data_IF_223410365069
#
_entry.id   IF_223410365069
#
_cell.length_a   1.000
_cell.length_b   1.000
_cell.length_c   1.000
_cell.angle_alpha   90.00
_cell.angle_beta   90.00
_cell.angle_gamma   90.00
#
_symmetry.space_group_name_H-M   'P 1'
#
loop_
_entity.id
_entity.type
_entity.pdbx_description
1 polymer ?
#
# COMPACT_ATOMS: atom_id res chain seq x y z
N UNK A 1 0.96 -19.68 27.40
CA UNK A 1 2.19 -18.75 26.99
C UNK A 1 2.35 -18.50 25.96
N UNK A 2 2.40 -17.04 25.20
CA UNK A 2 2.55 -16.48 23.50
C UNK A 2 4.08 -16.73 23.79
N UNK A 3 4.52 -17.59 22.71
CA UNK A 3 5.90 -17.68 22.54
C UNK A 3 6.48 -16.71 21.37
N UNK A 4 6.86 -15.27 21.75
CA UNK A 4 7.82 -14.32 21.02
C UNK A 4 8.77 -14.79 20.44
N UNK A 5 9.21 -14.97 19.24
CA UNK A 5 10.52 -15.50 18.59
C UNK A 5 11.08 -14.16 17.82
N UNK A 6 12.08 -13.68 18.58
CA UNK A 6 13.47 -12.65 18.23
C UNK A 6 14.14 -13.14 17.03
N UNK A 7 13.95 -12.63 15.89
CA UNK A 7 14.40 -13.20 14.48
C UNK A 7 15.85 -13.12 14.40
N UNK A 8 16.77 -13.52 15.06
CA UNK A 8 18.46 -13.24 14.85
C UNK A 8 18.97 -13.39 13.55
N UNK A 9 19.70 -12.31 12.57
CA UNK A 9 20.03 -13.17 11.23
C UNK A 9 21.66 -13.27 11.70
N UNK A 10 21.82 -14.63 11.51
CA UNK A 10 23.70 -14.88 11.36
C UNK A 10 24.07 -14.43 10.22
N UNK A 11 24.91 -13.77 9.94
CA UNK A 11 25.68 -13.61 8.72
C UNK A 11 26.61 -14.85 8.35
N UNK A 12 26.55 -15.75 7.17
CA UNK A 12 27.38 -16.00 6.50
C UNK A 12 27.76 -16.04 5.40
N UNK A 13 28.49 -15.61 5.00
CA UNK A 13 28.95 -15.47 3.29
C UNK A 13 28.96 -16.68 2.68
N UNK A 14 28.31 -16.84 1.45
CA UNK A 14 28.11 -17.73 0.57
C UNK A 14 28.27 -17.03 -1.32
N UNK A 15 29.58 -17.21 -1.93
CA UNK A 15 29.78 -16.61 -2.95
C UNK A 15 29.68 -17.65 -4.17
N UNK A 16 28.84 -18.09 -4.61
CA UNK A 16 28.88 -18.51 -6.19
C UNK A 16 27.65 -18.75 -6.76
N UNK A 17 27.02 -18.13 -7.72
CA UNK A 17 25.53 -18.35 -8.28
C UNK A 17 24.46 -17.05 -7.64
N UNK A 18 23.90 -16.44 -8.36
CA UNK A 18 23.44 -15.27 -7.07
C UNK A 18 21.78 -15.92 -6.94
N UNK A 19 21.71 -17.06 -6.21
CA UNK A 19 20.06 -17.22 -5.86
C UNK A 19 19.43 -15.75 -5.25
N UNK A 20 19.02 -15.22 -5.86
CA UNK A 20 18.13 -13.78 -4.92
C UNK A 20 17.93 -14.71 -3.39
N UNK A 21 18.68 -14.49 -2.23
CA UNK A 21 17.83 -15.10 -1.12
C UNK A 21 16.15 -14.57 -1.16
N UNK A 22 15.03 -14.93 -1.30
CA UNK A 22 13.57 -14.82 -0.76
C UNK A 22 13.25 -15.07 0.48
N UNK A 23 12.72 -14.05 1.45
CA UNK A 23 12.97 -13.86 2.68
C UNK A 23 11.35 -14.86 2.59
N UNK A 24 11.30 -15.82 3.48
CA UNK A 24 10.49 -16.59 3.86
C UNK A 24 9.54 -16.40 5.14
N UNK A 25 8.44 -16.20 4.74
CA UNK A 25 7.25 -16.34 5.71
C UNK A 25 6.23 -17.40 5.58
N UNK A 26 6.61 -18.22 6.67
CA UNK A 26 5.54 -19.28 6.49
C UNK A 26 4.84 -19.60 8.06
N UNK A 27 3.38 -19.84 8.01
CA UNK A 27 2.50 -20.08 8.83
C UNK A 27 2.90 -19.08 10.63
N UNK A 28 2.77 -17.54 9.86
CA UNK A 28 2.99 -17.05 11.08
C UNK A 28 1.80 -15.47 10.96
N UNK A 29 2.03 -14.41 12.02
CA UNK A 29 1.53 -13.00 12.24
C UNK A 29 2.50 -12.37 12.04
N UNK A 30 2.12 -11.37 11.01
CA UNK A 30 2.60 -9.87 10.76
C UNK A 30 2.00 -8.96 11.51
N UNK A 31 2.39 -8.71 12.52
CA UNK A 31 1.77 -7.07 12.95
C UNK A 31 2.37 -6.11 13.25
N UNK A 32 1.64 -5.08 12.87
CA UNK A 32 1.86 -3.52 13.37
C UNK A 32 1.09 -3.07 13.88
N UNK A 33 0.74 -2.64 15.37
CA UNK A 33 -0.03 -1.88 15.87
C UNK A 33 0.89 -0.32 16.42
N UNK A 34 0.50 0.52 15.81
CA UNK A 34 1.26 1.70 16.05
C UNK A 34 0.38 2.82 16.39
N UNK A 35 0.97 3.94 17.41
CA UNK A 35 -0.10 5.01 17.11
C UNK A 35 1.26 6.54 16.88
N UNK A 36 0.75 6.92 16.34
CA UNK A 36 1.76 7.96 15.73
C UNK A 36 0.96 9.35 15.91
N UNK A 37 1.38 10.25 16.83
CA UNK A 37 0.59 11.32 16.80
C UNK A 37 1.69 12.77 16.38
N UNK A 38 1.49 13.89 15.94
CA UNK A 38 2.27 14.74 15.32
C UNK A 38 3.60 14.47 15.35
N UNK A 39 3.91 13.07 14.50
CA UNK A 39 5.22 13.05 13.67
C UNK A 39 5.37 13.50 12.49
N UNK A 40 6.70 13.58 12.51
CA UNK A 40 7.24 14.34 10.63
C UNK A 40 7.93 13.71 10.27
N UNK A 41 8.04 13.24 8.96
CA UNK A 41 8.82 11.37 8.62
C UNK A 41 9.37 12.08 7.11
N UNK A 42 10.45 12.22 6.89
CA UNK A 42 10.95 12.20 5.59
C UNK A 42 12.14 11.51 5.29
N UNK A 43 12.38 11.28 3.99
CA UNK A 43 13.35 10.61 3.15
C UNK A 43 13.76 11.33 1.47
N UNK A 44 14.59 11.46 1.85
CA UNK A 44 15.20 12.23 0.59
C UNK A 44 16.39 11.55 -0.21
N UNK A 45 16.09 11.54 -1.28
CA UNK A 45 17.32 11.28 -2.24
C UNK A 45 16.82 9.97 -3.81
N UNK A 46 17.63 9.24 -3.93
CA UNK A 46 17.28 8.15 -5.01
C UNK A 46 17.04 6.99 -4.23
N UNK A 47 15.49 6.62 -4.86
CA UNK A 47 15.10 5.05 -4.24
C UNK A 47 14.40 5.40 -2.68
N UNK A 48 13.96 6.36 -2.38
CA UNK A 48 13.53 6.65 -1.06
C UNK A 48 12.57 5.90 -0.51
N UNK A 49 12.09 5.85 0.56
CA UNK A 49 10.37 5.12 0.98
C UNK A 49 10.49 6.27 2.46
N UNK A 50 9.49 6.59 2.75
CA UNK A 50 8.77 7.16 3.87
C UNK A 50 7.75 6.45 4.41
N UNK A 51 7.59 5.89 5.20
CA UNK A 51 6.86 4.81 6.25
C UNK A 51 5.91 5.26 7.38
N UNK A 52 5.08 5.35 7.92
CA UNK A 52 4.56 6.18 9.34
C UNK A 52 3.39 5.46 9.42
N UNK A 53 3.45 3.92 10.68
CA UNK A 53 2.37 2.83 10.89
C UNK A 53 2.04 2.60 9.87
N UNK A 54 3.07 2.01 8.84
CA UNK A 54 2.92 0.87 7.57
C UNK A 54 3.33 0.03 7.19
N UNK A 55 2.93 -0.94 6.50
CA UNK A 55 4.03 -2.92 6.15
C UNK A 55 4.28 -2.72 5.24
N UNK A 56 5.00 -3.13 5.04
CA UNK A 56 5.87 -3.07 3.84
C UNK A 56 6.77 -4.47 3.40
N UNK A 57 6.38 -5.52 2.16
CA UNK A 57 6.91 -6.35 2.18
C UNK A 57 7.32 -6.21 0.77
N UNK A 58 8.57 -6.73 0.54
CA UNK A 58 9.37 -6.84 -0.60
C UNK A 58 10.25 -7.97 -0.68
N UNK A 59 9.95 -8.55 -2.21
CA UNK A 59 11.49 -9.52 -2.56
C UNK A 59 10.98 -10.62 -2.02
N UNK A 60 9.50 -11.46 -0.99
CA UNK A 60 9.58 -11.93 -0.02
C UNK A 60 8.31 -13.26 -0.45
N UNK A 61 8.48 -14.58 0.03
CA UNK A 61 7.75 -15.14 0.07
C UNK A 61 6.99 -15.54 0.99
N UNK A 62 5.71 -15.16 1.20
CA UNK A 62 4.45 -14.96 2.24
C UNK A 62 3.31 -15.72 2.46
N UNK A 63 3.33 -17.10 2.76
CA UNK A 63 2.43 -18.28 2.88
C UNK A 63 1.47 -18.14 4.33
N UNK A 64 0.60 -18.94 4.10
CA UNK A 64 -0.23 -19.37 5.22
C UNK A 64 0.06 -18.38 6.30
N UNK A 65 -0.08 -17.27 5.97
CA UNK A 65 0.07 -16.40 7.20
C UNK A 65 -1.23 -15.27 7.30
N UNK A 66 -1.02 -14.23 8.24
CA UNK A 66 -1.70 -13.06 8.28
C UNK A 66 -0.83 -11.98 8.48
N UNK A 67 -1.10 -10.46 7.71
CA UNK A 67 -0.97 -9.53 7.73
C UNK A 67 -2.01 -8.59 8.10
N UNK A 68 -1.55 -7.59 9.87
CA UNK A 68 -2.43 -7.56 10.29
C UNK A 68 -2.29 -6.09 10.86
N UNK A 69 -2.22 -5.17 9.84
CA UNK A 69 -1.86 -3.23 10.20
C UNK A 69 -2.75 -2.68 10.70
N UNK A 70 -2.88 -2.46 11.92
CA UNK A 70 -3.68 -1.57 13.12
C UNK A 70 -2.71 0.04 13.27
N UNK A 71 -3.01 0.98 12.68
CA UNK A 71 -2.32 2.18 13.00
C UNK A 71 -3.85 3.56 13.13
N UNK A 72 -2.91 3.86 14.44
CA UNK A 72 -3.64 5.51 14.18
C UNK A 72 -3.00 6.34 14.01
N UNK A 73 -3.22 7.10 13.17
CA UNK A 73 -1.95 8.54 12.56
C UNK A 73 -2.86 9.66 12.51
N UNK A 74 -2.46 10.86 13.73
CA UNK A 74 -3.02 11.78 13.37
C UNK A 74 -1.91 12.66 13.74
N UNK A 75 -2.23 14.54 13.01
CA UNK A 75 -1.05 15.42 12.54
C UNK A 75 0.02 14.83 11.96
N UNK A 76 0.51 13.77 10.90
CA UNK A 76 1.41 13.16 10.58
C UNK A 76 1.67 14.05 9.49
N UNK A 77 2.89 14.18 8.64
CA UNK A 77 3.42 14.67 7.59
C UNK A 77 4.41 13.28 6.99
N UNK A 78 4.46 13.15 6.10
CA UNK A 78 4.85 11.86 5.45
C UNK A 78 5.75 12.40 4.14
N UNK A 79 6.80 12.22 4.44
CA UNK A 79 7.24 12.81 2.78
C UNK A 79 8.53 11.83 2.17
N UNK A 80 8.60 11.66 0.79
CA UNK A 80 9.53 10.57 0.32
C UNK A 80 9.99 11.87 -1.21
N UNK A 81 11.06 12.01 -1.35
CA UNK A 81 11.32 13.21 -2.50
C UNK A 81 12.25 12.42 -3.41
N UNK A 82 12.25 12.45 -4.41
CA UNK A 82 13.57 11.59 -5.28
C UNK A 82 12.65 10.83 -6.11
N UNK A 83 13.81 10.32 -7.18
CA UNK A 83 13.38 9.69 -8.43
C UNK A 83 12.63 8.49 -8.32
N UNK A 84 12.69 7.79 -7.58
CA UNK A 84 12.00 6.84 -7.10
C UNK A 84 11.54 6.59 -5.72
N UNK A 85 10.75 7.41 -5.64
CA UNK A 85 9.75 7.87 -4.11
C UNK A 85 8.64 7.12 -3.59
N UNK A 86 8.53 6.50 -2.40
CA UNK A 86 7.37 6.07 -2.00
C UNK A 86 7.04 6.55 -0.26
N UNK A 87 5.80 7.23 -0.28
CA UNK A 87 5.85 7.85 1.06
C UNK A 87 4.52 6.84 1.24
N UNK A 88 4.10 5.97 2.79
CA UNK A 88 3.55 5.44 3.07
C UNK A 88 3.05 5.57 4.22
N UNK A 89 1.36 5.99 3.95
CA UNK A 89 0.82 6.41 5.94
C UNK A 89 -0.47 5.37 6.32
N UNK A 90 -0.47 4.45 6.98
CA UNK A 90 -0.91 3.65 7.35
C UNK A 90 -1.78 2.93 6.54
N UNK A 91 -0.87 1.98 5.40
CA UNK A 91 -0.91 1.57 4.15
C UNK A 91 0.04 0.19 4.46
N UNK A 92 -0.53 -0.91 3.39
CA UNK A 92 0.20 -2.30 3.38
C UNK A 92 0.58 -2.25 2.03
N UNK A 93 2.03 -2.60 1.70
CA UNK A 93 2.76 -2.02 0.59
C UNK A 93 3.15 -3.95 0.02
N UNK A 94 2.82 -4.57 -0.76
CA UNK A 94 3.69 -5.72 -1.03
C UNK A 94 3.81 -5.66 -2.49
N UNK A 95 5.34 -5.79 -3.15
CA UNK A 95 6.45 -5.78 -4.06
C UNK A 95 7.03 -6.77 -4.26
N UNK A 96 7.14 -7.70 -5.50
CA UNK A 96 7.89 -8.11 -6.26
C UNK A 96 7.32 -9.44 -5.23
N UNK A 97 6.68 -10.23 -4.73
CA UNK A 97 5.80 -11.09 -4.04
C UNK A 97 5.47 -12.03 -3.88
N UNK A 98 5.51 -13.40 -3.28
CA UNK A 98 4.49 -14.59 -3.84
C UNK A 98 3.58 -14.29 -2.38
N UNK A 99 1.98 -14.56 -2.55
CA UNK A 99 1.27 -14.34 -1.35
C UNK A 99 0.38 -15.77 -1.61
N UNK A 100 0.40 -16.59 -0.91
CA UNK A 100 -0.45 -17.67 -1.16
C UNK A 100 -0.88 -18.41 0.06
N UNK A 101 -2.86 -18.40 0.46
CA UNK A 101 -2.93 -18.16 1.93
C UNK A 101 -3.12 -17.67 2.81
N UNK A 102 -2.85 -16.33 2.53
CA UNK A 102 -2.85 -15.00 3.61
C UNK A 102 -4.13 -14.61 3.40
N UNK A 103 -4.23 -14.06 4.59
CA UNK A 103 -4.66 -12.49 5.19
C UNK A 103 -4.52 -11.39 5.63
N UNK A 104 -4.45 -10.49 4.52
CA UNK A 104 -4.53 -8.65 4.99
C UNK A 104 -5.41 -7.96 5.65
N UNK A 105 -5.34 -7.78 6.48
CA UNK A 105 -6.15 -6.74 6.79
C UNK A 105 -5.60 -5.20 7.50
N UNK A 106 -5.86 -4.27 6.56
CA UNK A 106 -5.49 -3.06 6.83
C UNK A 106 -6.61 -2.60 7.59
N UNK A 107 -6.11 -2.11 8.73
CA UNK A 107 -7.25 -1.16 9.92
C UNK A 107 -6.78 -0.31 10.54
N UNK A 108 -6.73 1.23 9.71
CA UNK A 108 -6.05 2.49 9.86
C UNK A 108 -6.82 3.83 10.18
N UNK A 109 -6.50 4.27 10.64
CA UNK A 109 -7.23 5.73 11.27
C UNK A 109 -6.09 6.90 10.54
N UNK A 110 -6.26 7.80 9.80
CA UNK A 110 -5.61 9.00 9.27
C UNK A 110 -6.14 10.42 9.56
N UNK A 111 -5.67 11.09 10.41
CA UNK A 111 -6.52 12.05 10.59
C UNK A 111 -5.55 13.51 10.37
N UNK A 112 -5.41 14.17 9.66
CA UNK A 112 -4.78 15.59 9.53
C UNK A 112 -3.40 15.33 9.29
N UNK A 113 -3.87 14.34 7.84
CA UNK A 113 -2.24 13.45 7.28
C UNK A 113 -1.79 14.20 6.30
N UNK A 114 -0.75 15.13 5.56
CA UNK A 114 0.32 15.23 4.61
C UNK A 114 1.17 14.06 4.80
N UNK A 115 0.85 13.54 3.57
CA UNK A 115 1.47 12.40 2.53
C UNK A 115 1.96 12.62 1.17
N UNK A 116 3.36 12.93 1.23
CA UNK A 116 3.85 13.54 -0.01
C UNK A 116 5.01 12.66 -0.75
N UNK A 117 4.80 12.29 -2.21
CA UNK A 117 6.12 11.42 -2.84
C UNK A 117 5.95 12.35 -4.19
N UNK A 118 7.48 12.51 -4.11
CA UNK A 118 7.75 13.61 -5.67
C UNK A 118 9.28 12.93 -6.27
N UNK A 119 8.66 12.60 -7.50
CA UNK A 119 9.61 11.86 -8.33
C UNK A 119 8.92 11.60 -9.33
N UNK A 120 9.64 10.56 -10.33
CA UNK A 120 9.68 9.95 -11.68
C UNK A 120 9.15 8.78 -11.65
N UNK A 121 8.78 8.03 -10.21
CA UNK A 121 8.05 6.91 -10.02
C UNK A 121 7.54 7.02 -8.64
N UNK A 122 6.67 8.18 -8.21
CA UNK A 122 6.26 8.73 -7.12
C UNK A 122 5.07 7.70 -6.56
N UNK A 123 5.28 7.18 -5.41
CA UNK A 123 3.58 6.91 -5.06
C UNK A 123 3.32 7.20 -3.38
N UNK A 124 2.59 8.00 -3.31
CA UNK A 124 2.12 8.44 -2.45
C UNK A 124 0.47 7.67 -1.80
N UNK A 125 0.50 6.65 -0.51
CA UNK A 125 -0.76 5.84 -0.36
C UNK A 125 -0.96 6.58 1.15
N UNK A 126 -1.90 7.00 1.36
CA UNK A 126 -2.76 6.56 2.96
C UNK A 126 -3.89 6.07 2.87
N UNK A 127 -3.87 5.18 3.82
CA UNK A 127 -4.64 4.03 4.00
C UNK A 127 -4.86 3.14 3.18
N UNK A 128 -4.26 2.66 2.22
CA UNK A 128 -4.13 1.56 0.82
C UNK A 128 -3.70 0.87 1.27
N UNK A 129 -3.86 -0.77 0.35
CA UNK A 129 -3.27 -1.65 0.00
C UNK A 129 -2.81 -1.54 -0.96
N UNK A 130 -2.15 -1.80 -1.42
CA UNK A 130 -0.72 -1.59 -2.55
C UNK A 130 -0.26 -3.28 -2.82
N UNK A 131 -0.98 -4.15 -4.04
CA UNK A 131 0.24 -4.79 -4.10
C UNK A 131 1.04 -4.56 -5.60
N UNK A 132 1.92 -5.27 -5.85
CA UNK A 132 2.67 -5.15 -7.28
C UNK A 132 3.48 -5.87 -7.84
N UNK A 133 3.49 -6.29 -8.69
CA UNK A 133 4.62 -7.56 -9.38
C UNK A 133 4.42 -8.54 -8.53
N UNK A 134 3.21 -9.11 -8.31
CA UNK A 134 3.44 -10.09 -7.13
C UNK A 134 2.67 -11.24 -8.05
N UNK A 135 2.79 -12.41 -7.38
CA UNK A 135 1.69 -13.68 -7.22
C UNK A 135 1.07 -13.63 -6.29
N UNK A 136 0.04 -13.54 -5.93
CA UNK A 136 -1.31 -13.51 -4.62
C UNK A 136 -2.72 -15.16 -5.07
N UNK A 137 -2.58 -15.57 -4.63
CA UNK A 137 -3.23 -16.85 -4.29
C UNK A 137 -4.12 -17.11 -3.18
N UNK A 138 -5.66 -17.38 -3.62
CA UNK A 138 -6.15 -18.48 -1.98
C UNK A 138 -6.39 -17.20 -0.98
N UNK A 139 -6.35 -16.01 -1.30
CA UNK A 139 -5.58 -14.73 0.07
C UNK A 139 -6.97 -13.91 0.28
N UNK A 140 -7.04 -13.40 1.12
CA UNK A 140 -8.24 -12.20 1.60
C UNK A 140 -7.59 -11.13 2.08
N UNK A 141 -8.08 -10.17 1.10
CA UNK A 141 -8.10 -8.42 1.52
C UNK A 141 -8.87 -7.81 2.09
N UNK A 142 -9.12 -7.48 3.13
CA UNK A 142 -9.50 -6.08 3.66
C UNK A 142 -8.68 -4.96 4.22
N UNK A 143 -9.27 -3.75 3.82
CA UNK A 143 -8.90 -2.57 4.05
C UNK A 143 -10.09 -2.29 4.76
N UNK A 144 -10.25 -1.67 6.04
CA UNK A 144 -10.83 -0.99 6.55
C UNK A 144 -9.89 0.16 6.87
N UNK A 145 -9.78 1.38 5.96
CA UNK A 145 -9.53 2.64 6.50
C UNK A 145 -10.50 3.81 6.73
N UNK A 146 -9.86 4.53 7.79
CA UNK A 146 -10.71 6.12 7.98
C UNK A 146 -9.63 7.11 7.67
N UNK A 147 -10.27 7.97 6.68
CA UNK A 147 -9.53 9.32 5.89
C UNK A 147 -9.67 10.42 6.28
N UNK A 148 -9.56 11.19 7.58
CA UNK A 148 -10.27 12.68 7.59
C UNK A 148 -9.14 13.52 7.42
N UNK A 149 -9.65 14.41 6.61
CA UNK A 149 -8.55 16.36 6.48
C UNK A 149 -6.88 15.70 5.90
N UNK A 150 -6.89 14.31 4.96
CA UNK A 150 -5.73 13.94 4.17
C UNK A 150 -5.22 14.70 3.16
N UNK A 151 -4.02 15.18 2.49
CA UNK A 151 -3.54 15.92 1.91
C UNK A 151 -2.72 14.53 1.56
N UNK A 152 -2.94 14.10 0.40
CA UNK A 152 -1.97 12.65 -0.43
C UNK A 152 -2.16 13.16 -2.23
N UNK A 153 -0.44 13.42 -2.36
CA UNK A 153 0.21 14.13 -3.13
C UNK A 153 0.99 13.23 -3.50
N UNK A 154 0.92 12.76 -4.87
CA UNK A 154 2.03 12.14 -5.92
C UNK A 154 2.45 13.12 -7.12
N UNK A 155 3.90 13.71 -7.51
CA UNK A 155 3.95 14.69 -8.21
C UNK A 155 5.10 14.04 -8.95
N UNK A 156 5.31 14.00 -10.36
CA UNK A 156 6.34 13.50 -11.45
C UNK A 156 5.71 12.77 -12.46
N UNK A 157 6.87 11.71 -13.35
CA UNK A 157 6.76 10.94 -14.21
C UNK A 157 5.58 9.80 -13.35
N UNK A 158 4.71 8.90 -14.28
CA UNK A 158 4.66 7.76 -13.99
C UNK A 158 3.59 7.84 -12.18
N UNK A 159 3.16 8.66 -11.90
CA UNK A 159 2.82 8.89 -10.36
C UNK A 159 1.61 8.09 -9.72
N UNK A 160 1.65 7.72 -8.55
CA UNK A 160 0.27 6.80 -7.85
C UNK A 160 0.25 7.77 -6.68
N UNK A 161 -1.45 8.43 -6.72
CA UNK A 161 -1.92 8.59 -5.30
C UNK A 161 -2.97 7.76 -4.87
N UNK A 162 -2.60 7.10 -3.24
CA UNK A 162 -4.01 6.16 -3.71
C UNK A 162 -4.74 6.51 -1.78
N UNK A 163 -5.90 7.20 -1.60
CA UNK A 163 -6.46 7.36 -0.31
C UNK A 163 -7.55 6.16 0.03
N UNK A 164 -7.07 5.40 0.82
CA UNK A 164 -8.28 4.14 1.38
C UNK A 164 -8.43 3.13 -0.06
N UNK A 165 -7.51 2.97 -0.62
CA UNK A 165 -8.02 1.89 -1.87
C UNK A 165 -7.65 1.20 -2.13
N UNK A 166 -7.66 -0.35 -2.76
CA UNK A 166 -6.83 -1.48 -2.70
C UNK A 166 -6.51 -1.09 -4.34
N UNK A 167 -4.97 -1.46 -4.11
CA UNK A 167 -4.45 -1.55 -6.23
C UNK A 167 -3.67 -2.90 -6.06
N UNK A 168 -3.65 -3.52 -6.74
CA UNK A 168 -3.21 -4.74 -7.42
C UNK A 168 -2.71 -4.75 -9.25
N UNK A 169 -1.38 -4.29 -9.24
CA UNK A 169 -0.66 -4.09 -10.74
C UNK A 169 0.44 -5.18 -11.28
N UNK A 170 0.24 -5.45 -12.02
CA UNK A 170 1.68 -6.34 -12.69
C UNK A 170 1.53 -7.73 -12.15
N UNK A 171 0.14 -8.54 -12.18
CA UNK A 171 0.04 -9.43 -11.03
C UNK A 171 -0.50 -10.32 -11.36
N UNK A 172 -0.38 -11.52 -10.56
CA UNK A 172 -1.21 -12.70 -11.21
C UNK A 172 -1.76 -13.24 -9.87
N UNK A 173 -3.19 -13.09 -9.82
CA UNK A 173 -4.16 -13.08 -8.87
C UNK A 173 -4.95 -14.63 -9.43
N UNK A 174 -5.19 -15.14 -8.31
CA UNK A 174 -5.99 -16.38 -8.40
C UNK A 174 -7.02 -16.96 -7.00
N UNK A 175 -7.88 -16.94 -7.04
CA UNK A 175 -9.32 -17.31 -5.71
C UNK A 175 -8.78 -16.04 -4.53
N UNK A 176 -8.73 -14.97 -5.18
CA UNK A 176 -8.65 -13.53 -4.23
C UNK A 176 -10.27 -13.24 -3.72
N UNK A 177 -10.20 -12.62 -2.85
CA UNK A 177 -11.36 -12.39 -1.70
C UNK A 177 -11.03 -11.05 -1.49
N UNK A 178 -11.20 -9.96 -1.84
CA UNK A 178 -11.45 -8.33 -2.27
C UNK A 178 -12.70 -7.68 -1.03
N UNK A 179 -12.02 -6.83 -0.13
CA UNK A 179 -13.01 -6.34 1.00
C UNK A 179 -12.35 -5.12 0.90
N UNK A 180 -13.12 -3.57 0.58
CA UNK A 180 -12.26 -2.77 0.27
C UNK A 180 -13.82 -1.96 1.20
N UNK A 181 -13.72 -1.12 2.17
CA UNK A 181 -14.90 -0.76 3.23
C UNK A 181 -13.55 0.45 3.87
N UNK A 182 -13.76 2.10 3.00
CA UNK A 182 -13.12 2.51 3.41
C UNK A 182 -14.09 4.33 3.55
N UNK A 183 -13.63 5.22 4.35
CA UNK A 183 -14.49 6.46 4.75
C UNK A 183 -13.20 7.52 4.82
N UNK A 184 -13.52 8.19 3.59
CA UNK A 184 -12.13 9.61 3.01
C UNK A 184 -13.41 10.63 3.18
N UNK A 185 -13.32 11.43 4.16
CA UNK A 185 -13.69 12.77 4.26
C UNK A 185 -12.67 14.08 4.45
N UNK A 186 -13.24 15.25 3.73
CA UNK A 186 -12.01 15.80 3.64
C UNK A 186 -10.85 15.72 2.51
N UNK A 187 -11.02 14.94 1.85
CA UNK A 187 -9.38 14.14 1.62
C UNK A 187 -9.40 14.80 0.22
N UNK A 188 -8.02 15.50 -0.11
CA UNK A 188 -7.42 15.92 -1.48
C UNK A 188 -5.97 14.77 -1.77
N UNK A 189 -6.80 14.10 -2.66
CA UNK A 189 -5.71 13.16 -3.55
C UNK A 189 -5.49 13.86 -4.67
N UNK A 190 -3.97 14.17 -5.47
CA UNK A 190 -3.83 14.13 -6.52
C UNK A 190 -2.51 13.33 -6.92
N UNK A 191 -2.38 12.86 -8.05
CA UNK A 191 -1.85 12.98 -8.74
C UNK A 191 -1.21 13.37 -10.19
N UNK A 192 0.08 14.14 -10.34
CA UNK A 192 0.13 15.17 -10.91
C UNK A 192 1.46 14.53 -12.14
N UNK A 193 1.52 14.70 -13.10
CA UNK A 193 2.49 14.60 -13.68
C UNK A 193 2.19 13.07 -15.30
N UNK A 194 2.69 12.71 -16.43
CA UNK A 194 2.46 12.26 -17.37
C UNK A 194 2.61 10.72 -16.49
N UNK A 195 1.33 9.84 -16.68
CA UNK A 195 0.73 8.83 -16.52
C UNK A 195 0.45 8.55 -14.85
N UNK A 196 0.13 10.10 -15.03
CA UNK A 196 -0.48 10.08 -13.16
C UNK A 196 -2.10 9.39 -12.85
N UNK A 197 -1.90 8.74 -11.45
CA UNK A 197 -3.12 7.81 -11.25
C UNK A 197 -3.46 8.10 -10.03
N UNK A 198 -5.18 8.91 -9.84
CA UNK A 198 -5.55 8.57 -8.48
C UNK A 198 -6.65 8.40 -8.26
N UNK A 199 -6.29 7.47 -6.80
CA UNK A 199 -7.55 6.52 -6.24
C UNK A 199 -7.91 6.78 -4.78
N UNK A 200 -9.38 6.79 -5.05
CA UNK A 200 -9.70 7.43 -3.05
C UNK A 200 -10.88 6.43 -3.32
N UNK A 201 -10.93 5.82 -2.34
CA UNK A 201 -11.58 4.66 -1.91
C UNK A 201 -12.16 3.46 -3.15
N UNK A 202 -11.23 3.30 -3.83
CA UNK A 202 -11.52 2.43 -5.14
C UNK A 202 -10.84 1.26 -4.94
N UNK A 203 -10.87 -0.08 -5.53
CA UNK A 203 -10.63 -0.94 -5.80
C UNK A 203 -9.90 -1.10 -7.34
N UNK A 204 -8.76 -1.00 -7.86
CA UNK A 204 -8.23 -0.98 -9.19
C UNK A 204 -7.27 -2.97 -9.09
N UNK A 205 -7.45 -3.32 -10.06
CA UNK A 205 -6.44 -4.65 -10.64
C UNK A 205 -6.08 -4.37 -11.95
N UNK A 206 -4.92 -3.92 -12.42
CA UNK A 206 -4.80 -3.49 -13.43
C UNK A 206 -3.59 -4.12 -13.96
N UNK A 207 -3.39 -4.15 -15.32
CA UNK A 207 -2.09 -5.30 -15.75
C UNK A 207 -1.78 -6.67 -15.41
N UNK A 208 -2.93 -7.52 -15.17
CA UNK A 208 -3.47 -8.42 -14.21
C UNK A 208 -3.68 -9.70 -14.98
N UNK A 209 -3.08 -10.42 -14.51
CA UNK A 209 -4.33 -12.39 -14.78
C UNK A 209 -4.88 -12.33 -13.81
N UNK A 210 -6.09 -12.68 -14.19
CA UNK A 210 -7.22 -12.90 -13.62
C UNK A 210 -8.20 -14.23 -13.44
N UNK A 211 -8.24 -15.32 -12.57
CA UNK A 211 -8.44 -16.47 -13.13
C UNK A 211 -9.41 -17.27 -11.31
N UNK A 212 -9.65 -15.89 -10.76
CA UNK A 212 -10.97 -16.13 -9.47
C UNK A 212 -10.60 -15.12 -8.59
N UNK A 213 -11.64 -13.91 -8.97
CA UNK A 213 -11.45 -12.60 -7.99
C UNK A 213 -12.65 -12.31 -7.86
N UNK A 214 -13.09 -11.71 -6.27
CA UNK A 214 -14.25 -11.11 -6.08
C UNK A 214 -13.72 -10.23 -5.55
N UNK A 215 -15.00 -8.91 -5.65
CA UNK A 215 -14.48 -7.67 -4.81
C UNK A 215 -15.97 -7.29 -4.50
N UNK A 216 -15.60 -6.70 -2.84
CA UNK A 216 -16.93 -6.29 -2.45
C UNK A 216 -15.91 -4.28 -2.19
N UNK A 217 -16.66 -3.29 -2.86
CA UNK A 217 -15.95 -2.09 -2.43
C UNK A 217 -17.45 -1.71 -1.86
N UNK A 218 -17.20 -1.13 -0.81
CA UNK A 218 -18.72 -0.25 0.31
C UNK A 218 -17.56 0.69 0.69
N UNK A 219 -17.01 2.05 -0.06
CA UNK A 219 -16.25 3.13 0.16
C UNK A 219 -17.35 4.40 0.11
N UNK A 220 -17.11 5.28 0.99
CA UNK A 220 -17.88 6.92 0.95
C UNK A 220 -16.94 7.76 1.08
N UNK A 221 -16.85 8.64 -0.07
CA UNK A 221 -16.51 9.84 -0.39
C UNK A 221 -16.60 10.93 0.14
N UNK A 222 -16.88 11.33 1.01
CA UNK A 222 -17.22 12.85 1.18
C UNK A 222 -16.58 14.03 1.23
N UNK A 223 -16.73 15.18 0.43
CA UNK A 223 -16.12 16.53 0.41
C UNK A 223 -14.40 16.31 -0.68
N UNK A 224 -14.30 15.17 -0.96
CA UNK A 224 -13.22 14.90 -1.55
C UNK A 224 -12.77 14.99 -3.07
N UNK A 225 -11.49 15.29 -2.97
CA UNK A 225 -11.16 15.95 -4.38
C UNK A 225 -9.90 15.21 -4.71
N UNK A 226 -10.52 14.46 -5.94
CA UNK A 226 -9.34 13.78 -6.73
C UNK A 226 -9.19 13.67 -7.67
N UNK A 227 -7.95 13.88 -8.11
CA UNK A 227 -7.40 14.81 -8.98
C UNK A 227 -6.25 13.82 -9.48
N UNK A 228 -6.26 13.69 -11.12
CA UNK A 228 -4.96 13.42 -11.90
C UNK A 228 -5.23 14.48 -12.90
N UNK A 229 -3.57 14.69 -13.35
CA UNK A 229 -3.18 15.54 -14.15
C UNK A 229 -2.07 15.02 -14.81
N UNK A 230 -2.11 14.72 -16.36
CA UNK A 230 -0.74 14.69 -17.28
C UNK A 230 -1.17 13.20 -17.78
N UNK A 231 -2.14 12.83 -18.35
CA UNK A 231 -2.99 11.88 -19.16
C UNK A 231 -2.77 10.00 -18.41
N UNK A 232 -3.91 10.21 -16.96
CA UNK A 232 -3.98 9.02 -16.53
C UNK A 232 -5.56 9.01 -15.35
N UNK A 233 -5.70 8.03 -14.70
CA UNK A 233 -7.12 7.93 -14.59
C UNK A 233 -6.98 8.79 -13.03
N UNK A 234 -8.59 9.13 -13.01
CA UNK A 234 -8.72 9.93 -11.72
C UNK A 234 -9.94 9.02 -10.94
N UNK A 235 -9.75 7.58 -9.97
CA UNK A 235 -10.52 6.63 -9.75
C UNK A 235 -11.36 7.11 -8.12
N UNK A 236 -12.49 7.45 -7.90
CA UNK A 236 -13.31 7.43 -6.64
C UNK A 236 -14.03 6.88 -6.39
N UNK A 237 -14.11 5.49 -5.73
CA UNK A 237 -15.40 4.60 -5.39
C UNK A 237 -15.73 3.77 -6.12
N UNK A 238 -14.44 3.72 -7.37
CA UNK A 238 -14.95 2.83 -8.52
C UNK A 238 -14.76 1.10 -8.00
N UNK A 239 -15.28 0.03 -8.80
CA UNK A 239 -14.20 -1.44 -9.03
C UNK A 239 -13.66 -1.24 -10.51
N UNK A 240 -12.38 -1.00 -11.06
CA UNK A 240 -11.65 -1.34 -11.91
C UNK A 240 -10.73 -2.54 -12.24
N UNK A 241 -11.00 -3.37 -12.94
CA UNK A 241 -10.47 -4.18 -13.93
C UNK A 241 -10.30 -4.43 -15.17
N UNK A 242 -8.82 -4.39 -15.41
CA UNK A 242 -8.49 -4.01 -16.48
C UNK A 242 -6.66 -4.96 -16.65
#
# INVERSE_FOLDING_TARGET
MKKIIYLFIAGSVFWAGAVVAQSKVEKTTIVNKSLNNKVINAAIGSKTTANVGSVSIQKSKVTRSKISNKSLNNKVINAAIGSNSTANTGSVNIKNAKVNKVKINNKSINSKVVNAAIGRNAEANVGSVNISRAKVSNTKLSNKSLNSGVVNAAIGLNTTANVGSINISRAQVNSVNISNKSINAGVVNAAIGVGATANVGSVNVSDTSVSGLTIHNASVNAGTVNVAIGAGSADSGSINVQ
#
